data_IF_624254260811
#
_entry.id   IF_624254260811
#
_cell.length_a   1.000
_cell.length_b   1.000
_cell.length_c   1.000
_cell.angle_alpha   90.00
_cell.angle_beta   90.00
_cell.angle_gamma   90.00
#
_symmetry.space_group_name_H-M   'P 1'
#
loop_
_entity.id
_entity.type
_entity.pdbx_description
1 polymer ?
#
# COMPACT_ATOMS: atom_id res chain seq x y z
N UNK A 1 -8.34 -22.92 -9.45
CA UNK A 1 -7.72 -21.76 -9.38
C UNK A 1 -7.56 -21.08 -8.25
N UNK A 2 -8.75 -21.09 -7.11
CA UNK A 2 -8.38 -20.71 -5.98
C UNK A 2 -7.43 -21.31 -5.43
N UNK A 3 -7.36 -23.15 -5.41
CA UNK A 3 -6.40 -23.30 -4.47
C UNK A 3 -4.89 -22.59 -4.45
N UNK A 4 -4.38 -23.15 -6.22
CA UNK A 4 -3.33 -22.41 -6.51
C UNK A 4 -3.01 -20.67 -6.22
N UNK A 5 -3.72 -20.19 -6.63
CA UNK A 5 -3.83 -18.56 -6.01
C UNK A 5 -3.40 -18.59 -4.44
N UNK A 6 -4.20 -19.11 -3.54
CA UNK A 6 -4.56 -19.24 -2.18
C UNK A 6 -3.03 -19.87 -1.52
N UNK A 7 -2.27 -20.45 -2.78
CA UNK A 7 -0.96 -20.95 -1.93
C UNK A 7 0.39 -19.94 -2.75
N UNK A 8 -0.12 -19.66 -3.66
CA UNK A 8 0.95 -18.36 -3.80
C UNK A 8 0.86 -17.15 -3.37
N UNK A 9 -0.15 -17.19 -2.80
CA UNK A 9 -0.62 -15.47 -1.60
C UNK A 9 0.29 -15.73 -0.59
N UNK A 10 0.18 -17.12 0.07
CA UNK A 10 0.62 -17.51 1.17
C UNK A 10 2.26 -17.69 1.48
N UNK A 11 2.84 -18.59 0.29
CA UNK A 11 3.79 -18.61 -0.41
C UNK A 11 4.74 -17.46 -0.29
N UNK A 12 3.89 -16.19 -1.07
CA UNK A 12 4.64 -14.76 -0.92
C UNK A 12 4.56 -14.31 0.45
N UNK A 13 3.44 -14.12 0.82
CA UNK A 13 3.47 -14.39 3.12
C UNK A 13 4.56 -14.51 3.52
N UNK A 14 4.47 -15.81 3.57
CA UNK A 14 6.02 -16.47 4.27
C UNK A 14 7.15 -16.24 3.87
N UNK A 15 7.55 -15.53 2.22
CA UNK A 15 9.24 -14.77 1.85
C UNK A 15 8.84 -13.71 1.98
N UNK A 16 8.02 -13.38 2.59
CA UNK A 16 8.26 -11.74 3.70
C UNK A 16 8.68 -11.66 4.91
N UNK A 17 8.03 -12.67 5.43
CA UNK A 17 8.80 -13.51 6.96
C UNK A 17 7.67 -13.74 7.83
N UNK A 18 6.36 -14.00 7.24
CA UNK A 18 5.50 -13.63 8.14
C UNK A 18 4.54 -15.32 8.29
N UNK A 19 3.64 -15.86 8.42
CA UNK A 19 3.11 -16.99 8.72
C UNK A 19 1.47 -17.11 9.11
N UNK A 20 0.97 -16.78 8.51
CA UNK A 20 -0.21 -16.81 8.65
C UNK A 20 -1.20 -17.65 8.96
N UNK A 21 -2.50 -18.26 9.77
CA UNK A 21 -2.74 -19.38 10.32
C UNK A 21 -3.57 -20.30 8.68
N UNK A 22 -4.24 -21.37 9.34
CA UNK A 22 -4.78 -21.96 8.00
C UNK A 22 -5.92 -21.57 7.67
N UNK A 23 -6.94 -21.49 6.46
CA UNK A 23 -8.31 -20.81 6.21
C UNK A 23 -8.57 -22.06 5.20
N UNK A 24 -10.07 -22.00 5.89
CA UNK A 24 -10.60 -23.07 4.87
C UNK A 24 -11.19 -21.82 3.56
N UNK A 25 -11.10 -22.63 2.99
CA UNK A 25 -11.75 -22.24 1.47
C UNK A 25 -13.01 -22.95 0.61
N UNK A 26 -13.97 -22.16 0.13
CA UNK A 26 -15.13 -22.81 -0.46
C UNK A 26 -15.14 -22.28 -1.93
N UNK A 27 -14.83 -22.83 -2.69
CA UNK A 27 -15.09 -22.22 -4.37
C UNK A 27 -15.94 -22.71 -5.12
N UNK A 28 -17.29 -22.85 -4.22
CA UNK A 28 -18.58 -23.02 -4.74
C UNK A 28 -19.53 -22.63 -3.40
N UNK A 29 -19.09 -21.72 -2.62
CA UNK A 29 -20.54 -21.08 -2.01
C UNK A 29 -20.36 -19.31 -1.45
N UNK A 30 -20.88 -18.94 -1.58
CA UNK A 30 -21.02 -17.30 -1.41
C UNK A 30 -20.92 -17.42 0.33
N UNK A 31 -21.56 -16.10 0.95
CA UNK A 31 -21.18 -15.81 2.13
C UNK A 31 -22.42 -16.64 3.37
N UNK A 32 -23.62 -16.71 2.39
CA UNK A 32 -24.69 -17.22 2.94
C UNK A 32 -24.61 -18.69 3.33
N UNK A 33 -23.41 -19.52 2.46
CA UNK A 33 -23.91 -20.92 1.90
C UNK A 33 -24.18 -20.58 0.27
N UNK A 34 -25.09 -19.75 -0.25
CA UNK A 34 -25.82 -19.70 -1.21
C UNK A 34 -24.83 -19.86 -2.27
N UNK A 35 -25.12 -20.35 -3.63
CA UNK A 35 -23.80 -20.38 -4.51
C UNK A 35 -24.19 -19.18 -5.17
N UNK A 36 -24.64 -18.21 -5.24
CA UNK A 36 -25.18 -16.50 -6.08
C UNK A 36 -24.44 -15.37 -5.50
N UNK A 37 -23.64 -15.52 -4.82
CA UNK A 37 -22.41 -14.54 -4.55
C UNK A 37 -21.17 -14.52 -5.45
N UNK A 38 -20.77 -13.19 -5.32
CA UNK A 38 -19.38 -12.53 -5.55
C UNK A 38 -18.37 -12.92 -4.12
N UNK A 39 -17.45 -13.89 -4.41
CA UNK A 39 -16.26 -13.83 -3.84
C UNK A 39 -16.32 -12.99 -2.14
N UNK A 40 -16.57 -14.03 -0.85
CA UNK A 40 -16.52 -13.53 0.02
C UNK A 40 -15.42 -14.08 1.48
N UNK A 41 -14.69 -13.41 2.20
CA UNK A 41 -13.72 -13.13 3.19
C UNK A 41 -15.10 -13.47 4.33
N UNK A 42 -15.81 -14.17 5.32
CA UNK A 42 -16.22 -14.22 6.17
C UNK A 42 -15.65 -14.67 7.57
N UNK A 43 -16.12 -13.89 8.61
CA UNK A 43 -16.00 -13.67 10.23
C UNK A 43 -16.93 -13.66 10.64
N UNK A 44 -17.87 -14.46 11.40
CA UNK A 44 -19.44 -14.42 11.91
C UNK A 44 -19.54 -14.90 13.35
N UNK A 45 -19.12 -14.25 14.25
CA UNK A 45 -19.49 -14.93 15.65
C UNK A 45 -20.73 -14.88 16.43
N UNK A 46 -21.97 -14.50 15.40
CA UNK A 46 -23.42 -14.13 15.95
C UNK A 46 -24.11 -15.43 15.96
N UNK A 47 -23.98 -16.08 14.99
CA UNK A 47 -24.86 -17.67 14.51
C UNK A 47 -24.24 -18.81 15.33
N UNK A 48 -23.05 -18.72 15.89
CA UNK A 48 -22.14 -20.15 16.47
C UNK A 48 -21.80 -21.28 14.89
N UNK A 49 -21.48 -20.74 13.82
CA UNK A 49 -21.17 -21.70 12.90
C UNK A 49 -20.29 -20.67 11.92
N UNK A 50 -19.07 -20.19 12.17
CA UNK A 50 -18.13 -20.25 10.82
C UNK A 50 -16.65 -19.30 11.15
N UNK A 51 -15.86 -20.81 11.96
CA UNK A 51 -14.07 -19.96 12.10
C UNK A 51 -13.81 -19.59 10.73
N UNK A 52 -13.05 -18.46 10.12
CA UNK A 52 -12.68 -17.90 9.38
C UNK A 52 -12.27 -18.59 7.65
N UNK A 53 -13.34 -18.35 7.09
CA UNK A 53 -13.32 -18.98 5.38
C UNK A 53 -13.59 -17.59 4.96
N UNK A 54 -12.74 -18.03 3.51
CA UNK A 54 -12.67 -17.86 2.41
C UNK A 54 -13.70 -18.27 1.56
N UNK A 55 -15.25 -17.84 0.64
CA UNK A 55 -15.71 -18.56 -0.02
C UNK A 55 -15.72 -17.68 -1.57
N UNK A 56 -16.15 -18.75 -2.53
CA UNK A 56 -16.29 -18.19 -3.75
C UNK A 56 -17.98 -18.61 -4.28
N UNK A 57 -18.28 -17.77 -4.76
CA UNK A 57 -19.45 -18.01 -5.40
C UNK A 57 -19.76 -18.18 -6.60
N UNK A 58 -20.56 -18.53 -7.30
CA UNK A 58 -20.91 -19.01 -8.88
C UNK A 58 -22.22 -18.31 -9.30
N UNK A 59 -22.81 -17.06 -8.92
CA UNK A 59 -23.93 -16.51 -9.44
C UNK A 59 -23.07 -15.32 -10.23
N UNK A 60 -23.09 -15.58 -11.69
CA UNK A 60 -22.64 -15.02 -12.62
C UNK A 60 -21.60 -15.78 -12.91
N UNK A 61 -20.36 -14.80 -12.87
CA UNK A 61 -18.96 -15.13 -13.24
C UNK A 61 -18.23 -16.39 -11.68
N UNK A 62 -17.93 -17.13 -12.14
CA UNK A 62 -16.92 -18.24 -11.16
C UNK A 62 -16.08 -17.03 -10.30
N UNK A 63 -16.04 -16.51 -9.48
CA UNK A 63 -15.22 -15.59 -8.40
C UNK A 63 -13.88 -16.18 -8.18
N UNK A 64 -14.06 -17.92 -7.85
CA UNK A 64 -13.22 -18.89 -7.69
C UNK A 64 -12.06 -19.09 -8.43
N UNK A 65 -12.32 -18.78 -9.78
CA UNK A 65 -11.35 -18.21 -11.16
C UNK A 65 -10.74 -17.62 -11.50
N UNK A 66 -10.97 -16.04 -10.81
CA UNK A 66 -10.72 -14.80 -11.60
C UNK A 66 -9.04 -14.98 -9.65
N UNK A 67 -8.11 -14.09 -10.21
CA UNK A 67 -7.27 -14.22 -9.57
C UNK A 67 -7.18 -12.90 -8.43
N UNK A 68 -7.51 -11.97 -9.24
CA UNK A 68 -7.92 -10.84 -8.52
C UNK A 68 -8.87 -10.58 -7.43
N UNK A 69 -10.16 -11.37 -7.42
CA UNK A 69 -11.01 -11.68 -6.69
C UNK A 69 -10.34 -12.78 -5.35
N UNK A 70 -9.74 -13.85 -5.72
CA UNK A 70 -8.86 -14.86 -4.73
C UNK A 70 -7.99 -14.09 -4.00
N UNK A 71 -6.87 -13.22 -4.46
CA UNK A 71 -6.07 -12.43 -4.15
C UNK A 71 -6.63 -11.75 -2.99
N UNK A 72 -7.84 -11.01 -3.33
CA UNK A 72 -8.78 -9.79 -2.26
C UNK A 72 -8.98 -10.92 -0.96
N UNK A 73 -9.82 -11.67 -1.49
CA UNK A 73 -10.15 -12.57 -0.48
C UNK A 73 -8.99 -13.03 0.55
N UNK A 74 -8.28 -13.44 0.12
CA UNK A 74 -6.98 -14.23 0.53
C UNK A 74 -6.48 -13.16 2.09
N UNK A 75 -6.62 -11.80 1.39
CA UNK A 75 -5.96 -11.07 2.30
C UNK A 75 -6.48 -10.11 3.36
N UNK A 76 -7.90 -10.75 3.45
CA UNK A 76 -8.74 -10.27 4.34
C UNK A 76 -8.34 -11.45 5.55
N UNK A 77 -8.15 -12.57 4.87
CA UNK A 77 -7.43 -13.58 5.68
C UNK A 77 -5.72 -13.86 6.34
N UNK A 78 -5.16 -12.72 5.60
CA UNK A 78 -4.29 -12.31 6.01
C UNK A 78 -4.02 -11.44 6.85
N UNK A 79 -4.92 -10.37 6.98
CA UNK A 79 -5.03 -9.12 7.69
C UNK A 79 -5.91 -9.89 9.13
N UNK A 80 -6.40 -10.69 9.19
CA UNK A 80 -7.52 -11.45 10.21
C UNK A 80 -6.15 -12.16 10.95
N UNK A 81 -5.27 -13.06 10.16
CA UNK A 81 -4.36 -14.17 10.89
C UNK A 81 -3.28 -13.26 11.52
N UNK A 82 -2.82 -11.82 10.90
CA UNK A 82 -1.33 -11.34 11.62
C UNK A 82 -2.09 -10.09 12.69
N UNK A 83 -3.38 -10.18 12.54
CA UNK A 83 -3.67 -9.02 13.43
C UNK A 83 -3.71 -9.74 14.72
N UNK A 84 -3.09 -8.73 15.99
CA UNK A 84 -2.79 -9.43 16.74
C UNK A 84 -4.17 -10.13 18.33
N UNK A 85 -5.09 -9.30 18.05
CA UNK A 85 -6.44 -9.43 18.79
C UNK A 85 -7.14 -9.80 17.71
N UNK A 86 -7.13 -10.34 16.35
CA UNK A 86 -7.90 -10.79 15.52
C UNK A 86 -9.42 -10.77 15.74
N UNK A 87 -10.06 -11.45 16.63
CA UNK A 87 -11.81 -11.34 17.17
C UNK A 87 -12.05 -9.82 17.80
N UNK A 88 -11.10 -8.95 18.40
CA UNK A 88 -11.44 -7.93 18.91
C UNK A 88 -11.45 -6.86 18.07
N UNK A 89 -11.17 -7.03 16.25
CA UNK A 89 -10.41 -5.92 15.61
C UNK A 89 -11.88 -6.00 14.16
N UNK A 90 -11.88 -7.28 14.42
CA UNK A 90 -12.96 -7.54 13.55
C UNK A 90 -14.21 -7.82 14.10
N UNK A 91 -14.60 -7.14 14.94
CA UNK A 91 -15.84 -6.57 16.04
C UNK A 91 -16.47 -5.61 15.40
N UNK A 92 -15.64 -5.06 14.52
CA UNK A 92 -15.36 -3.38 14.31
C UNK A 92 -15.54 -3.42 12.85
N UNK A 93 -15.85 -4.50 11.94
CA UNK A 93 -15.76 -4.93 10.80
C UNK A 93 -17.26 -3.82 9.88
N UNK A 94 -18.38 -3.74 10.82
CA UNK A 94 -19.23 -2.88 10.36
C UNK A 94 -19.06 -1.29 10.65
N UNK A 95 -18.13 -1.46 11.47
CA UNK A 95 -17.46 0.47 11.35
C UNK A 95 -16.88 0.81 10.29
N UNK A 96 -17.45 1.72 9.46
CA UNK A 96 -16.51 2.22 8.29
C UNK A 96 -15.53 2.07 7.59
N UNK A 97 -14.55 3.19 8.95
CA UNK A 97 -13.71 3.14 8.62
C UNK A 97 -12.38 1.83 8.80
N UNK A 98 -12.85 1.09 9.66
CA UNK A 98 -12.03 -0.29 9.96
C UNK A 98 -12.68 -1.05 8.54
N UNK A 99 -13.95 -1.25 7.73
CA UNK A 99 -14.37 -1.71 6.65
C UNK A 99 -13.35 -0.97 5.51
N UNK A 100 -13.04 0.48 5.53
CA UNK A 100 -12.46 0.97 4.72
C UNK A 100 -11.53 0.46 4.66
N UNK A 101 -10.49 0.62 5.42
CA UNK A 101 -8.99 -0.04 5.61
C UNK A 101 -9.11 -1.64 5.54
N UNK A 102 -9.57 -2.09 5.77
CA UNK A 102 -9.81 -3.95 5.42
C UNK A 102 -9.94 -4.01 4.14
N UNK A 103 -10.85 -3.17 3.28
CA UNK A 103 -11.00 -3.59 1.92
C UNK A 103 -9.84 -3.09 1.22
N UNK A 104 -9.61 -2.05 1.42
CA UNK A 104 -8.57 -0.99 0.73
C UNK A 104 -6.84 -2.03 1.16
N UNK A 105 -7.06 -2.54 2.13
CA UNK A 105 -5.72 -3.63 2.65
C UNK A 105 -5.68 -4.56 0.74
N UNK A 106 -6.92 -5.12 1.24
CA UNK A 106 -6.77 -6.14 0.72
C UNK A 106 -6.83 -6.04 -1.43
N UNK A 107 -7.73 -4.74 -1.75
CA UNK A 107 -7.47 -4.04 -2.54
C UNK A 107 -5.60 -3.60 -2.96
N UNK A 108 -5.31 -3.46 -2.28
CA UNK A 108 -3.44 -3.03 -2.61
C UNK A 108 -3.02 -4.79 -2.84
N UNK A 109 -3.12 -5.62 -1.85
CA UNK A 109 -2.73 -6.81 -2.04
C UNK A 109 -2.90 -7.96 -3.06
N UNK A 110 -4.18 -7.64 -3.67
CA UNK A 110 -4.22 -8.12 -5.03
C UNK A 110 -4.17 -7.36 -6.10
N UNK A 111 -4.05 -5.85 -6.37
CA UNK A 111 -3.50 -5.18 -6.81
C UNK A 111 -1.72 -5.46 -7.03
N UNK A 112 -1.18 -5.13 -6.36
CA UNK A 112 0.27 -5.47 -6.37
C UNK A 112 0.80 -7.15 -6.80
N UNK A 113 -0.24 -7.71 -6.67
CA UNK A 113 -0.10 -9.40 -7.43
C UNK A 113 0.15 -8.92 -8.62
N UNK A 114 -1.44 -8.09 -9.41
CA UNK A 114 -2.08 -8.22 -10.39
C UNK A 114 -0.70 -7.75 -11.67
N UNK A 115 0.16 -6.64 -11.11
CA UNK A 115 0.92 -6.28 -11.59
C UNK A 115 1.97 -7.23 -11.99
N UNK A 116 2.29 -8.46 -11.09
CA UNK A 116 3.35 -9.49 -11.88
C UNK A 116 3.57 -10.29 -12.69
N UNK A 117 1.57 -10.47 -13.27
CA UNK A 117 1.17 -11.28 -14.25
C UNK A 117 0.42 -10.53 -15.01
N UNK A 118 0.66 -11.09 -16.86
CA UNK A 118 -0.13 -10.05 -17.75
C UNK A 118 -1.28 -10.05 -17.42
N UNK A 119 -1.96 -8.63 -17.37
CA UNK A 119 -3.26 -8.37 -17.33
C UNK A 119 -4.15 -6.87 -18.24
N UNK A 120 -5.21 -6.40 -18.13
CA UNK A 120 -5.35 -5.85 -19.36
C UNK A 120 -4.84 -4.34 -18.90
N UNK A 121 -5.82 -4.11 -17.57
CA UNK A 121 -5.64 -2.94 -16.86
C UNK A 121 -4.59 -3.22 -15.78
N UNK A 122 -3.77 -3.31 -14.67
CA UNK A 122 -3.21 -3.57 -13.98
C UNK A 122 -3.59 -3.30 -12.59
N UNK A 123 -4.98 -1.30 -12.92
CA UNK A 123 -5.02 -1.35 -11.84
C UNK A 123 -6.57 -1.14 -11.43
N UNK A 124 -7.62 -1.84 -12.00
CA UNK A 124 -9.07 -2.53 -11.83
C UNK A 124 -8.68 -3.56 -11.23
N UNK A 125 -10.02 -3.58 -10.30
CA UNK A 125 -9.90 -4.85 -9.25
C UNK A 125 -11.32 -5.59 -10.15
N UNK A 126 -10.90 -7.00 -10.33
CA UNK A 126 -11.57 -7.90 -10.10
C UNK A 126 -12.99 -7.73 -11.57
N UNK A 127 -13.13 -7.07 -12.20
CA UNK A 127 -13.35 -6.80 -13.56
C UNK A 127 -13.80 -7.99 -14.11
N UNK A 128 -13.48 -9.33 -14.12
CA UNK A 128 -14.02 -10.12 -14.60
C UNK A 128 -15.08 -11.28 -13.55
N UNK A 129 -14.73 -11.31 -12.16
CA UNK A 129 -15.24 -11.86 -11.36
C UNK A 129 -16.66 -11.12 -10.82
N UNK A 130 -16.61 -9.63 -11.45
CA UNK A 130 -17.88 -8.67 -11.28
C UNK A 130 -18.21 -8.29 -12.36
N UNK A 131 -18.09 -8.71 -13.49
CA UNK A 131 -18.34 -8.33 -14.83
C UNK A 131 -20.19 -7.62 -14.41
N UNK A 132 -20.91 -9.05 -13.95
CA UNK A 132 -22.53 -8.60 -14.39
C UNK A 132 -22.71 -7.11 -12.93
N UNK A 133 -22.31 -7.44 -11.71
CA UNK A 133 -22.28 -6.30 -10.92
C UNK A 133 -22.01 -4.75 -11.31
N UNK A 134 -20.33 -4.88 -12.21
CA UNK A 134 -20.19 -3.69 -12.40
C UNK A 134 -20.88 -2.94 -14.13
N UNK A 135 -21.44 -4.17 -14.22
CA UNK A 135 -22.52 -3.57 -15.38
C UNK A 135 -23.98 -2.83 -15.03
N UNK A 136 -24.24 -3.39 -13.63
CA UNK A 136 -25.61 -2.87 -12.69
C UNK A 136 -25.10 -1.72 -12.01
N UNK A 137 -24.07 -1.67 -11.26
CA UNK A 137 -23.22 -0.31 -10.78
C UNK A 137 -21.72 -0.32 -10.93
N UNK A 138 -21.96 0.57 -12.44
CA UNK A 138 -20.50 1.01 -12.75
C UNK A 138 -20.12 1.71 -12.07
N UNK A 139 -20.97 2.62 -11.10
CA UNK A 139 -20.22 3.89 -10.15
C UNK A 139 -19.80 3.07 -8.96
N UNK A 140 -19.71 1.49 -8.81
CA UNK A 140 -18.78 0.91 -7.75
C UNK A 140 -17.77 0.20 -8.51
N UNK A 141 -17.52 0.23 -9.36
CA UNK A 141 -15.79 -0.08 -10.05
C UNK A 141 -15.04 0.75 -9.22
N UNK A 142 -14.26 -0.33 -9.13
CA UNK A 142 -12.86 0.31 -8.03
C UNK A 142 -11.33 -0.20 -8.58
N UNK A 143 -10.81 0.98 -8.27
CA UNK A 143 -9.23 0.92 -8.75
C UNK A 143 -8.07 1.26 -7.93
N UNK A 144 -6.81 1.23 -8.41
CA UNK A 144 -5.76 1.14 -7.43
C UNK A 144 -5.03 2.73 -7.39
N UNK A 145 -5.68 3.31 -8.65
CA UNK A 145 -4.63 4.52 -9.03
C UNK A 145 -5.49 5.68 -9.03
N UNK A 146 -6.44 5.86 -8.07
CA UNK A 146 -7.55 7.09 -7.72
C UNK A 146 -6.86 8.41 -7.49
N UNK A 147 -7.03 9.45 -7.53
CA UNK A 147 -6.03 10.87 -7.06
C UNK A 147 -7.20 10.78 -5.47
N UNK A 148 -7.63 9.91 -4.83
CA UNK A 148 -8.43 10.40 -4.32
C UNK A 148 -8.10 10.56 -2.57
N UNK A 149 -8.97 11.64 -2.01
CA UNK A 149 -7.84 12.17 -0.62
C UNK A 149 -8.79 12.02 0.64
N UNK A 150 -8.23 11.88 1.14
CA UNK A 150 -9.13 11.72 2.67
C UNK A 150 -8.74 13.22 3.73
N UNK A 151 -10.13 13.63 4.04
CA UNK A 151 -11.08 13.26 3.85
C UNK A 151 -12.25 13.38 2.93
N UNK A 152 -11.80 14.56 2.01
CA UNK A 152 -12.46 15.17 1.01
C UNK A 152 -13.08 14.00 0.08
N UNK A 153 -12.79 13.23 -0.18
CA UNK A 153 -13.34 11.90 -1.21
C UNK A 153 -13.89 10.71 0.18
N UNK A 154 -13.85 10.85 0.94
CA UNK A 154 -14.57 9.64 1.83
C UNK A 154 -15.75 9.81 2.05
N UNK A 155 -16.31 8.31 1.47
CA UNK A 155 -17.92 8.44 1.55
C UNK A 155 -18.59 7.52 2.63
N UNK A 156 -19.62 7.03 2.45
CA UNK A 156 -20.42 6.08 3.09
C UNK A 156 -19.94 4.26 1.93
N UNK A 157 -19.71 4.26 1.60
CA UNK A 157 -19.19 2.53 0.69
C UNK A 157 -17.77 2.60 1.37
N UNK A 158 -17.50 1.58 2.81
CA UNK A 158 -15.80 1.03 2.47
C UNK A 158 -15.55 0.23 1.27
N UNK A 159 -15.65 -0.01 0.46
CA UNK A 159 -15.21 -0.58 -0.85
C UNK A 159 -14.34 0.58 -1.49
N UNK A 160 -15.43 1.76 -1.69
CA UNK A 160 -14.94 2.87 -2.40
C UNK A 160 -14.07 3.80 -1.52
N UNK A 161 -14.16 3.71 -0.49
CA UNK A 161 -12.93 4.44 0.16
C UNK A 161 -12.04 3.93 0.77
N UNK A 162 -11.51 2.40 0.40
CA UNK A 162 -10.87 1.75 -0.27
C UNK A 162 -9.58 1.85 -0.80
N UNK A 163 -10.08 2.36 -2.04
CA UNK A 163 -9.49 2.99 -3.26
C UNK A 163 -8.39 3.91 -2.36
N UNK A 164 -9.00 4.95 -1.37
CA UNK A 164 -7.69 5.92 -1.39
C UNK A 164 -6.26 5.19 -0.48
N UNK A 165 -6.54 4.03 0.15
CA UNK A 165 -5.48 3.75 1.08
C UNK A 165 -4.79 2.96 -0.11
N UNK A 166 -5.39 2.24 -1.03
CA UNK A 166 -4.50 1.17 -1.97
C UNK A 166 -4.02 1.50 -3.00
N UNK A 167 -4.01 3.09 -3.58
CA UNK A 167 -3.79 4.00 -4.61
C UNK A 167 -2.41 4.15 -3.84
N UNK A 168 -2.97 5.11 -2.85
CA UNK A 168 -1.66 5.40 -1.63
C UNK A 168 -0.61 4.49 -1.63
N UNK A 169 -0.64 3.00 -1.29
CA UNK A 169 -0.09 1.83 -1.22
C UNK A 169 1.33 1.64 -2.85
N UNK A 170 -0.53 1.34 -3.58
CA UNK A 170 0.66 1.32 -4.92
C UNK A 170 1.51 2.57 -5.54
N UNK A 171 0.93 3.71 -5.28
CA UNK A 171 2.17 4.99 -5.50
C UNK A 171 3.57 4.74 -4.57
N UNK A 172 3.37 4.30 -3.40
CA UNK A 172 4.56 3.54 -2.14
C UNK A 172 5.42 2.34 -3.24
N UNK A 173 4.66 1.73 -3.76
CA UNK A 173 5.33 -0.03 -4.15
C UNK A 173 6.06 1.24 -5.66
N UNK A 174 5.32 1.52 -6.17
CA UNK A 174 6.11 2.51 -7.97
C UNK A 174 7.16 3.05 -7.16
N UNK A 175 7.55 3.51 -6.27
CA UNK A 175 8.86 3.84 -6.05
C UNK A 175 9.75 2.83 -5.05
N UNK A 176 9.21 2.67 -4.16
CA UNK A 176 10.53 1.52 -2.67
C UNK A 176 10.17 0.02 -3.01
N UNK A 177 9.54 -0.27 -4.37
CA UNK A 177 9.46 -1.58 -4.55
C UNK A 177 8.05 -2.59 -4.09
N UNK A 178 7.73 -3.55 -4.60
CA UNK A 178 6.51 -4.68 -4.10
C UNK A 178 7.26 -5.28 -2.97
N UNK A 179 8.44 -6.28 -2.65
CA UNK A 179 8.84 -6.80 -1.46
C UNK A 179 8.98 -5.98 -0.29
N UNK A 180 9.75 -4.28 -0.63
CA UNK A 180 9.69 -3.45 0.76
C UNK A 180 7.78 -3.14 0.99
N UNK A 181 6.92 -2.49 0.08
CA UNK A 181 5.90 -2.11 0.81
C UNK A 181 5.03 -3.45 1.52
N UNK A 182 5.58 -4.13 0.77
CA UNK A 182 4.42 -5.64 1.54
C UNK A 182 4.86 -6.09 2.95
N UNK A 183 6.60 -5.59 3.35
CA UNK A 183 7.02 -5.95 3.89
C UNK A 183 7.20 -5.04 5.24
N UNK A 184 6.64 -3.89 4.97
CA UNK A 184 6.15 -3.01 5.81
C UNK A 184 4.86 -2.39 5.84
N UNK A 185 3.66 -3.06 5.37
CA UNK A 185 2.19 -3.18 5.36
C UNK A 185 1.94 -4.16 6.29
N UNK A 186 2.49 -5.25 5.98
CA UNK A 186 2.43 -6.47 6.83
C UNK A 186 3.05 -6.52 8.16
N UNK A 187 4.00 -6.01 8.21
CA UNK A 187 4.31 -5.51 9.81
C UNK A 187 3.76 -4.57 10.85
N UNK A 188 3.32 -3.86 10.15
CA UNK A 188 2.32 -2.26 10.34
C UNK A 188 1.04 -3.15 11.18
N UNK A 189 0.68 -4.36 10.54
CA UNK A 189 -1.06 -4.64 11.34
C UNK A 189 -0.73 -4.55 12.41
N UNK A 190 0.01 -5.15 13.32
CA UNK A 190 0.49 -5.18 14.76
C UNK A 190 0.44 -3.70 15.24
N UNK A 191 0.41 -2.93 14.74
CA UNK A 191 -0.03 -1.73 15.58
C UNK A 191 -1.71 -0.79 15.08
N UNK A 192 -1.90 -1.64 14.36
CA UNK A 192 -3.40 -0.78 13.87
C UNK A 192 -4.27 -0.61 14.89
N UNK A 193 -4.53 -1.49 16.18
CA UNK A 193 -5.49 -1.31 17.41
C UNK A 193 -6.35 -2.09 16.59
N UNK A 194 -7.64 -1.88 17.28
CA UNK A 194 -9.25 -2.48 17.41
C UNK A 194 -9.64 -1.74 16.44
N UNK A 195 -9.75 -0.26 16.31
CA UNK A 195 -10.80 0.79 15.01
C UNK A 195 -10.06 2.00 14.56
N UNK A 196 -9.06 1.07 13.90
CA UNK A 196 -8.24 2.01 13.39
C UNK A 196 -9.18 3.38 11.91
N UNK A 197 -8.37 4.13 11.75
CA UNK A 197 -8.67 5.24 10.75
C UNK A 197 -7.87 4.70 9.67
N UNK A 198 -8.18 5.47 8.21
CA UNK A 198 -7.42 5.15 7.16
C UNK A 198 -5.68 6.23 7.79
N UNK A 199 -6.31 7.62 8.38
CA UNK A 199 -4.80 7.88 8.85
C UNK A 199 -4.06 7.43 9.84
N UNK A 200 -4.44 6.76 10.63
CA UNK A 200 -3.65 5.91 11.86
C UNK A 200 -2.95 4.66 11.31
N UNK A 201 -3.67 4.12 10.52
CA UNK A 201 -3.04 3.20 9.34
C UNK A 201 -1.96 3.62 8.74
N UNK A 202 -1.83 4.59 8.03
CA UNK A 202 -0.80 5.37 7.16
C UNK A 202 0.12 5.94 8.11
N UNK A 203 0.04 6.59 9.53
CA UNK A 203 1.14 6.92 10.23
C UNK A 203 1.59 5.59 11.09
N UNK A 204 1.02 4.80 10.81
CA UNK A 204 1.99 3.28 11.49
C UNK A 204 2.51 2.45 9.63
N UNK A 205 1.85 2.57 8.90
CA UNK A 205 3.13 2.00 7.42
C UNK A 205 4.16 3.12 7.63
N UNK A 206 4.25 4.09 8.41
CA UNK A 206 5.40 5.12 8.18
C UNK A 206 6.04 4.97 9.59
N UNK A 207 5.84 4.67 10.50
CA UNK A 207 6.74 4.24 11.75
C UNK A 207 7.24 3.11 11.56
N UNK A 208 6.51 1.82 10.96
CA UNK A 208 7.09 0.84 10.96
C UNK A 208 7.89 0.63 9.29
N UNK A 209 8.08 1.51 8.32
CA UNK A 209 9.21 1.67 7.57
C UNK A 209 10.20 2.42 7.91
N UNK A 210 10.00 3.46 8.75
CA UNK A 210 11.41 3.76 10.02
C UNK A 210 11.57 2.94 10.97
N UNK A 211 11.46 2.12 11.23
CA UNK A 211 11.90 1.20 12.19
C UNK A 211 12.29 0.01 11.83
N UNK A 212 12.27 -0.53 10.63
CA UNK A 212 12.81 -1.76 9.41
C UNK A 212 13.80 -0.82 8.82
N UNK A 213 13.89 0.11 8.38
CA UNK A 213 14.71 0.86 7.51
C UNK A 213 15.60 2.18 7.85
N UNK A 214 15.47 2.26 8.81
CA UNK A 214 15.35 4.11 9.18
C UNK A 214 15.21 4.69 8.35
N UNK A 215 15.72 6.04 7.37
CA UNK A 215 14.98 6.91 6.85
C UNK A 215 15.40 6.61 5.32
N UNK A 216 15.67 5.32 5.53
CA UNK A 216 16.26 5.18 3.73
C UNK A 216 14.66 5.29 2.93
N UNK A 217 13.66 4.90 3.34
CA UNK A 217 11.90 5.06 2.49
C UNK A 217 11.36 6.12 3.10
N UNK A 218 11.31 6.52 4.52
CA UNK A 218 10.41 7.82 5.09
C UNK A 218 10.17 8.58 4.12
N UNK A 219 10.56 9.06 2.92
CA UNK A 219 10.48 10.12 2.18
C UNK A 219 9.29 9.27 1.21
N UNK A 220 9.31 8.47 0.17
CA UNK A 220 8.22 7.52 -0.39
C UNK A 220 7.11 7.49 0.11
N UNK A 221 7.11 6.93 1.55
CA UNK A 221 5.75 6.78 2.35
C UNK A 221 5.21 7.59 2.68
N UNK A 222 6.31 8.67 3.25
CA UNK A 222 5.55 10.23 3.66
C UNK A 222 4.43 11.05 2.62
N UNK A 223 5.33 11.03 1.65
CA UNK A 223 4.99 11.58 0.25
C UNK A 223 3.86 11.47 -0.46
N UNK A 224 3.71 9.78 -0.52
CA UNK A 224 2.48 9.31 -1.43
C UNK A 224 1.36 9.03 -0.66
N UNK A 225 1.69 8.90 1.00
CA UNK A 225 0.17 8.65 2.05
C UNK A 225 -0.09 10.45 1.73
N UNK A 226 0.66 11.42 1.84
CA UNK A 226 -0.33 12.39 2.19
C UNK A 226 -0.60 12.97 0.90
N UNK A 227 -0.11 12.44 -0.27
CA UNK A 227 -1.02 12.72 -0.91
C UNK A 227 -2.14 12.53 -1.07
N UNK A 228 -2.90 11.15 0.01
CA UNK A 228 -4.07 10.58 -0.19
C UNK A 228 -4.31 10.88 1.28
N UNK A 229 -3.74 11.74 1.78
CA UNK A 229 -4.40 12.48 3.04
C UNK A 229 -4.38 11.29 4.31
N UNK A 230 -3.50 10.53 4.04
CA UNK A 230 -3.61 9.46 5.05
C UNK A 230 -1.96 9.65 6.25
N UNK A 231 -1.32 11.06 6.43
CA UNK A 231 -0.60 11.20 7.14
C UNK A 231 -1.03 12.86 7.35
N UNK A 232 -0.46 13.37 8.71
CA UNK A 232 -0.67 14.61 8.89
C UNK A 232 0.75 15.23 9.49
N UNK A 233 1.96 14.11 8.98
CA UNK A 233 2.98 14.54 8.97
C UNK A 233 3.62 15.39 8.49
N UNK A 234 4.13 16.67 8.87
CA UNK A 234 4.43 17.62 8.36
C UNK A 234 5.72 17.20 7.12
N UNK A 235 4.82 17.66 5.60
CA UNK A 235 6.14 17.43 4.74
C UNK A 235 7.14 17.79 5.58
N UNK A 236 8.54 17.83 6.13
CA UNK A 236 9.54 18.29 6.83
C UNK A 236 10.40 18.84 5.27
N UNK A 237 9.09 19.70 4.58
CA UNK A 237 9.79 20.12 3.13
C UNK A 237 9.23 21.44 2.92
N UNK A 238 9.96 22.49 3.26
CA UNK A 238 10.31 23.68 2.15
C UNK A 238 10.87 22.92 1.04
N UNK A 239 10.30 23.57 -0.11
CA UNK A 239 10.72 23.99 -1.38
C UNK A 239 11.44 24.99 -0.98
N UNK A 240 12.94 24.24 -0.69
CA UNK A 240 14.10 25.73 -0.50
C UNK A 240 14.10 26.08 -2.33
N UNK A 241 13.57 27.07 -2.72
CA UNK A 241 13.95 27.33 -4.46
C UNK A 241 15.10 28.74 -3.51
N UNK A 242 16.19 27.77 -3.64
CA UNK A 242 17.83 28.51 -3.62
C UNK A 242 18.16 29.39 -4.71
N UNK A 243 17.31 30.46 -5.28
CA UNK A 243 17.56 31.33 -6.40
C UNK A 243 18.93 32.18 -5.55
N UNK A 244 19.96 32.79 -6.45
CA UNK A 244 21.11 33.37 -6.64
C UNK A 244 21.83 33.40 -5.31
N UNK A 245 21.85 32.02 -4.26
CA UNK A 245 23.24 31.92 -3.52
C UNK A 245 24.34 31.62 -3.99
N UNK A 246 25.64 32.65 -3.43
CA UNK A 246 26.90 32.06 -2.97
C UNK A 246 26.65 31.34 -2.47
N UNK A 247 26.88 30.43 -2.48
CA UNK A 247 27.49 28.99 -1.34
C UNK A 247 29.02 29.51 -1.13
N UNK A 248 28.42 29.85 0.09
CA UNK A 248 30.00 30.60 0.73
C UNK A 248 30.62 29.79 2.02
N UNK A 249 29.72 28.63 2.21
CA UNK A 249 30.54 27.69 3.25
C UNK A 249 29.24 26.62 3.11
N UNK A 250 29.69 25.57 4.08
CA UNK A 250 28.79 24.10 4.41
C UNK A 250 27.72 24.33 4.93
N UNK A 251 27.18 24.05 4.20
CA UNK A 251 24.97 23.82 4.80
C UNK A 251 25.10 22.52 4.91
N UNK A 252 24.19 22.08 6.06
CA UNK A 252 23.70 20.73 6.44
C UNK A 252 22.59 21.02 5.94
N UNK A 253 21.69 20.42 5.64
CA UNK A 253 20.19 20.22 5.04
C UNK A 253 19.39 18.71 6.17
N UNK A 254 19.42 19.04 7.09
CA UNK A 254 18.50 17.75 7.60
C UNK A 254 16.79 17.93 7.88
N UNK A 255 16.67 16.32 7.53
CA UNK A 255 15.28 16.40 7.30
C UNK A 255 14.77 16.73 5.88
N UNK A 256 15.55 17.11 5.10
CA UNK A 256 14.75 17.11 3.10
C UNK A 256 14.92 15.70 2.73
N UNK A 257 13.75 15.12 1.89
CA UNK A 257 13.87 14.47 0.83
C UNK A 257 14.39 14.35 -0.65
N UNK A 258 13.74 16.01 -1.17
CA UNK A 258 14.72 16.57 -2.27
C UNK A 258 15.15 17.60 -2.17
N UNK A 259 16.24 18.13 -2.62
CA UNK A 259 16.92 19.29 -2.96
C UNK A 259 16.92 19.56 -4.28
N UNK A 260 16.21 19.91 -5.18
CA UNK A 260 16.45 20.50 -6.27
C UNK A 260 17.09 22.39 -6.36
N UNK A 261 17.86 22.24 -7.33
CA UNK A 261 18.76 23.54 -7.47
C UNK A 261 18.60 24.06 -9.28
N UNK A 262 18.23 25.05 -9.44
CA UNK A 262 17.83 25.68 -10.46
C UNK A 262 19.41 27.21 -10.28
N UNK A 263 19.92 27.44 -11.71
CA UNK A 263 20.92 28.68 -11.62
C UNK A 263 22.11 28.52 -10.93
N UNK A 264 22.63 27.41 -10.02
CA UNK A 264 23.61 27.84 -9.61
C UNK A 264 25.08 28.34 -10.37
N UNK A 265 25.19 29.57 -9.67
CA UNK A 265 26.99 30.11 -10.41
C UNK A 265 27.68 29.60 -9.05
N UNK A 266 28.54 28.49 -9.43
CA UNK A 266 29.68 28.43 -8.52
C UNK A 266 30.70 29.21 -8.79
N UNK A 267 31.27 30.81 -8.07
CA UNK A 267 32.71 31.43 -8.14
C UNK A 267 33.37 30.86 -7.64
N UNK A 268 34.78 30.64 -8.78
CA UNK A 268 36.23 30.04 -8.02
C UNK A 268 36.60 28.94 -7.05
N UNK A 269 36.21 28.09 -7.71
CA UNK A 269 36.77 27.04 -7.31
C UNK A 269 37.70 25.72 -8.61
N UNK A 270 39.03 25.86 -8.69
CA UNK A 270 39.52 24.76 -9.56
C UNK A 270 39.37 23.53 -9.18
N UNK A 271 39.14 23.14 -8.74
CA UNK A 271 38.99 21.30 -8.58
C UNK A 271 37.83 21.24 -8.22
N UNK A 272 36.50 21.21 -8.82
CA UNK A 272 35.14 20.01 -8.42
C UNK A 272 35.82 18.74 -9.06
N UNK A 273 35.91 17.93 -8.06
CA UNK A 273 36.04 16.15 -7.82
C UNK A 273 34.83 15.75 -6.97
N UNK A 274 34.09 15.53 -7.89
CA UNK A 274 32.47 14.70 -7.40
C UNK A 274 33.09 13.15 -6.91
N UNK A 275 33.05 13.10 -5.61
CA UNK A 275 33.14 11.52 -5.13
C UNK A 275 32.04 11.53 -4.55
N UNK A 276 31.30 10.53 -4.78
CA UNK A 276 30.29 9.56 -4.33
C UNK A 276 30.43 8.63 -3.86
N UNK A 277 29.94 8.29 -2.41
CA UNK A 277 30.32 6.78 -2.01
C UNK A 277 28.72 5.92 -1.99
N UNK A 278 29.02 5.29 -2.59
CA UNK A 278 27.60 4.39 -3.02
C UNK A 278 26.72 3.22 -1.82
N UNK A 279 25.86 3.32 -1.64
CA UNK A 279 24.91 2.14 -1.78
C UNK A 279 24.38 2.16 -2.94
N UNK A 280 25.23 1.51 -4.25
CA UNK A 280 24.92 1.20 -5.00
C UNK A 280 24.60 2.00 -6.31
N UNK A 281 25.31 2.60 -7.47
CA UNK A 281 25.50 2.47 -8.62
C UNK A 281 25.89 4.09 -9.01
N UNK A 282 26.93 3.87 -9.99
CA UNK A 282 27.36 5.06 -10.68
C UNK A 282 26.89 5.90 -11.58
N UNK A 283 27.28 7.46 -11.40
CA UNK A 283 27.78 8.24 -12.80
C UNK A 283 27.44 9.56 -12.77
N UNK A 284 29.06 10.15 -12.98
CA UNK A 284 29.53 11.49 -13.03
C UNK A 284 29.07 12.29 -14.69
N UNK A 285 28.32 13.32 -13.95
CA UNK A 285 27.92 14.52 -14.76
C UNK A 285 27.48 15.22 -16.34
N UNK A 286 26.43 15.11 -16.72
CA UNK A 286 26.42 16.67 -16.99
C UNK A 286 24.90 17.03 -16.92
N UNK A 287 24.47 18.29 -16.46
CA UNK A 287 22.63 18.47 -16.17
C UNK A 287 22.74 18.03 -14.86
N UNK A 288 21.54 18.58 -14.48
CA UNK A 288 20.38 17.94 -13.32
C UNK A 288 21.28 16.97 -12.41
N UNK A 289 21.21 17.26 -10.69
CA UNK A 289 21.44 15.86 -10.42
C UNK A 289 20.04 15.59 -9.29
N UNK A 290 19.71 14.23 -8.76
CA UNK A 290 19.13 13.89 -7.72
C UNK A 290 20.29 13.42 -6.60
N UNK A 291 20.29 13.83 -5.76
CA UNK A 291 20.76 13.34 -4.64
C UNK A 291 20.29 12.34 -3.62
N UNK A 292 20.54 10.92 -3.11
CA UNK A 292 19.65 10.16 -2.25
C UNK A 292 20.11 10.62 -0.94
N UNK A 293 19.40 10.45 -0.05
CA UNK A 293 19.04 10.59 1.45
C UNK A 293 20.00 9.22 1.65
N UNK A 294 21.14 10.27 2.69
CA UNK A 294 22.53 9.26 3.73
C UNK A 294 23.80 9.98 3.40
N UNK A 295 23.83 10.80 2.53
CA UNK A 295 25.09 11.93 2.17
C UNK A 295 25.37 13.15 3.26
N UNK A 296 26.41 13.15 3.61
CA UNK A 296 27.11 14.19 4.45
C UNK A 296 28.13 15.70 3.50
N UNK A 297 27.38 16.21 3.65
CA UNK A 297 28.25 17.72 3.13
C UNK A 297 28.80 18.50 3.73
N UNK A 298 30.69 18.72 3.14
CA UNK A 298 31.36 19.12 4.29
C UNK A 298 32.13 19.94 3.18
N UNK A 299 32.18 21.44 3.43
CA UNK A 299 32.59 22.32 2.32
C UNK A 299 34.58 22.34 3.60
N UNK A 300 35.45 22.16 2.69
CA UNK A 300 36.66 22.43 3.92
C UNK A 300 37.43 23.66 2.31
#
# INVERSE_FOLDING_TARGET
MALFHTNKAGEWVVSLGFSPSGVFIDPHAGPDGSPNANGAWTYISSSGSANDKIRFGVGGVDAAEDQVAIWHEYAHHINYSLHPTQSSFYNYLDDLPTASLVEGFADYFAASYKKTINGWDPATLAEWALAEYYILYPERRRRVDTDNVYPGDYGIDGHLNGQIFSSALIDVENNIGRYTTNKILLESIADWGSSPSLPSAGENFINTAENLYGKEYLCECVSNLKAHGLTQRPYSYEHKYVQNETIQSSTTYNDICTISFDNVVINNSPNINVIVDPLSGETTITKSFEVKLGSTFEIK
#
